data_IF_216994169908
#
_entry.id   IF_216994169908
#
_cell.length_a   1.000
_cell.length_b   1.000
_cell.length_c   1.000
_cell.angle_alpha   90.00
_cell.angle_beta   90.00
_cell.angle_gamma   90.00
#
_symmetry.space_group_name_H-M   'P 1'
#
loop_
_entity.id
_entity.type
_entity.pdbx_description
1 polymer ?
#
# COMPACT_ATOMS: atom_id res chain seq x y z
N UNK A 1 -22.41 46.47 4.57
CA UNK A 1 -23.01 45.12 4.78
C UNK A 1 -22.10 44.31 4.99
N UNK A 2 -21.56 43.80 5.62
CA UNK A 2 -20.14 42.98 6.21
C UNK A 2 -19.70 42.16 5.00
N UNK A 3 -18.26 42.54 4.37
CA UNK A 3 -17.20 41.94 3.62
C UNK A 3 -16.90 40.96 4.80
N UNK A 4 -15.63 39.78 4.30
CA UNK A 4 -15.47 39.18 5.56
C UNK A 4 -16.35 37.93 6.28
N UNK A 5 -15.56 36.89 5.40
CA UNK A 5 -15.21 35.30 6.07
C UNK A 5 -14.24 34.34 4.91
N UNK A 6 -13.09 34.92 4.34
CA UNK A 6 -11.95 34.29 5.41
C UNK A 6 -12.27 33.35 5.54
N UNK A 7 -11.89 32.21 4.80
CA UNK A 7 -11.18 30.74 5.66
C UNK A 7 -9.73 30.38 5.28
N UNK A 8 -8.58 31.17 5.68
CA UNK A 8 -7.47 30.75 5.83
C UNK A 8 -7.67 29.38 6.66
N UNK A 9 -6.99 28.50 5.88
CA UNK A 9 -5.63 27.40 6.32
C UNK A 9 -5.18 26.79 4.91
N UNK A 10 -3.65 27.28 4.77
CA UNK A 10 -2.80 26.94 5.33
C UNK A 10 -2.64 25.82 5.39
N UNK A 11 -2.06 24.34 4.80
CA UNK A 11 -1.13 23.35 5.33
C UNK A 11 -0.30 23.43 4.27
N UNK A 12 1.08 23.86 4.36
CA UNK A 12 1.84 23.53 3.11
C UNK A 12 2.16 22.08 3.62
N UNK A 13 2.28 20.73 3.40
CA UNK A 13 3.47 19.91 3.64
C UNK A 13 3.92 19.27 2.12
N UNK A 14 4.72 20.29 1.58
CA UNK A 14 6.05 19.73 1.23
C UNK A 14 6.62 19.36 2.54
N UNK A 15 7.09 18.25 2.76
CA UNK A 15 8.20 17.49 3.81
C UNK A 15 8.30 16.68 3.35
N UNK A 16 10.10 16.15 2.53
CA UNK A 16 10.34 14.97 2.57
C UNK A 16 11.54 14.80 3.32
N UNK A 17 12.09 13.51 3.89
CA UNK A 17 11.23 12.73 4.72
C UNK A 17 12.68 11.96 5.69
N UNK A 18 11.76 12.11 6.77
CA UNK A 18 12.40 11.18 7.98
C UNK A 18 11.62 9.82 8.80
N UNK A 19 11.95 9.15 7.58
CA UNK A 19 11.89 7.64 8.02
C UNK A 19 10.00 7.11 8.13
N UNK A 20 9.13 7.73 7.88
CA UNK A 20 8.29 7.01 7.94
C UNK A 20 8.05 5.54 7.50
N UNK A 21 9.25 4.30 8.61
CA UNK A 21 8.60 2.86 8.51
C UNK A 21 7.56 2.63 9.08
N UNK A 22 6.08 3.04 8.82
CA UNK A 22 4.87 2.82 9.23
C UNK A 22 3.84 3.66 8.58
N UNK A 23 3.33 3.19 7.86
CA UNK A 23 2.23 3.51 6.77
C UNK A 23 0.96 3.41 7.49
N UNK A 24 -0.08 4.29 7.08
CA UNK A 24 -1.47 4.11 7.79
C UNK A 24 -2.11 3.59 6.51
N UNK A 25 -3.02 2.86 7.06
CA UNK A 25 -4.40 2.30 5.69
C UNK A 25 -5.16 3.08 4.93
N UNK A 26 -4.84 4.46 5.61
CA UNK A 26 -5.20 5.74 4.59
C UNK A 26 -4.63 6.32 3.79
N UNK A 27 -3.19 5.86 4.07
CA UNK A 27 -2.24 6.21 2.91
C UNK A 27 -2.27 4.73 1.84
N UNK A 28 -2.39 3.72 2.24
CA UNK A 28 -2.43 2.21 1.36
C UNK A 28 -3.58 2.04 0.38
N UNK A 29 -5.00 3.16 0.96
CA UNK A 29 -6.09 3.32 0.36
C UNK A 29 -5.77 4.16 -0.68
N UNK A 30 -5.12 4.93 -1.21
CA UNK A 30 -4.19 5.91 -2.18
C UNK A 30 -3.49 4.97 -3.69
N UNK A 31 -3.19 3.80 -2.68
CA UNK A 31 -2.43 2.87 -3.75
C UNK A 31 -3.32 2.04 -4.37
N UNK A 32 -4.35 2.14 -5.31
CA UNK A 32 -5.51 1.01 -5.38
C UNK A 32 -5.97 1.01 -7.02
N UNK A 33 -4.60 1.06 -7.55
CA UNK A 33 -3.95 1.52 -8.91
C UNK A 33 -3.61 -0.01 -9.64
N UNK A 34 -3.62 -0.29 -11.18
CA UNK A 34 -2.87 -1.36 -11.40
C UNK A 34 -1.46 -0.82 -11.79
N UNK A 35 -1.27 0.50 -11.99
CA UNK A 35 0.12 1.34 -12.46
C UNK A 35 0.73 1.41 -10.47
N UNK A 36 -0.17 1.18 -9.54
CA UNK A 36 0.25 1.57 -8.39
C UNK A 36 -0.49 1.54 -7.73
N UNK A 37 -0.40 0.07 -6.83
CA UNK A 37 -1.03 -0.79 -6.06
C UNK A 37 -0.13 -1.35 -4.67
N UNK A 38 -0.61 -1.05 -3.81
CA UNK A 38 -0.23 -1.59 -2.50
C UNK A 38 -1.03 -2.51 -1.79
N UNK A 39 -0.95 -2.87 -0.85
CA UNK A 39 -1.22 -4.05 -0.26
C UNK A 39 -0.90 -4.39 1.62
N UNK A 40 -2.16 -4.34 1.98
CA UNK A 40 -1.88 -4.59 3.51
C UNK A 40 -1.66 -6.33 3.82
N UNK A 41 -0.75 -7.21 4.40
CA UNK A 41 -0.47 -8.37 4.76
C UNK A 41 0.11 -8.51 6.06
N UNK A 42 -0.82 -8.94 7.08
CA UNK A 42 -0.80 -8.82 8.52
C UNK A 42 -0.45 -7.07 9.19
N UNK A 43 0.72 -7.15 9.65
CA UNK A 43 0.92 -5.69 10.42
C UNK A 43 1.83 -5.32 8.97
N UNK A 44 2.44 -5.51 7.70
CA UNK A 44 3.23 -5.09 6.58
C UNK A 44 2.71 -4.75 5.61
N UNK A 45 3.26 -3.84 4.81
CA UNK A 45 2.72 -2.76 4.19
C UNK A 45 3.75 -3.26 2.70
N UNK A 46 2.76 -3.62 1.30
CA UNK A 46 3.65 -4.26 0.34
C UNK A 46 3.45 -3.52 -0.79
N UNK A 47 4.40 -3.07 -1.27
CA UNK A 47 3.90 -2.15 -2.93
C UNK A 47 3.81 -3.64 -3.79
N UNK A 48 3.19 -4.11 -4.50
CA UNK A 48 2.99 -5.34 -5.42
C UNK A 48 2.83 -4.95 -7.09
N UNK A 49 2.67 -3.70 -7.44
CA UNK A 49 2.96 -3.00 -8.40
C UNK A 49 3.21 -3.87 -9.88
N UNK A 50 4.53 -4.10 -9.86
CA UNK A 50 5.28 -5.01 -10.51
C UNK A 50 5.01 -6.72 -10.64
N UNK A 51 4.42 -7.31 -9.56
CA UNK A 51 4.34 -8.38 -9.32
C UNK A 51 2.96 -8.66 -9.44
N UNK A 52 1.97 -8.16 -9.96
CA UNK A 52 0.90 -7.94 -10.81
C UNK A 52 0.31 -8.83 -11.81
N UNK A 53 1.83 -9.16 -12.74
CA UNK A 53 1.48 -9.11 -14.26
C UNK A 53 2.27 -10.37 -14.10
N UNK A 54 2.95 -11.13 -12.80
CA UNK A 54 3.83 -12.26 -12.69
C UNK A 54 3.06 -13.12 -11.49
N UNK A 55 2.00 -12.91 -10.90
CA UNK A 55 0.89 -13.36 -9.77
C UNK A 55 0.38 -14.79 -10.65
N UNK A 56 1.04 -15.42 -10.50
CA UNK A 56 0.39 -17.27 -10.77
C UNK A 56 -1.23 -17.02 -10.70
N UNK A 57 -1.99 -16.85 -9.89
CA UNK A 57 -3.04 -16.42 -9.41
C UNK A 57 -4.13 -15.68 -10.00
N UNK A 58 -3.41 -14.76 -10.81
CA UNK A 58 -3.82 -13.41 -12.08
C UNK A 58 -4.16 -12.12 -11.33
N UNK A 59 -3.63 -11.18 -11.98
CA UNK A 59 -3.45 -9.52 -11.48
C UNK A 59 -5.24 -9.58 -10.99
N UNK A 60 -5.90 -9.84 -11.17
CA UNK A 60 -7.59 -9.22 -10.76
C UNK A 60 -8.02 -9.87 -9.07
N UNK A 61 -6.87 -11.10 -8.55
CA UNK A 61 -6.96 -11.39 -7.73
C UNK A 61 -6.45 -10.52 -6.14
N UNK A 62 -5.23 -9.81 -7.20
CA UNK A 62 -4.87 -8.92 -5.85
C UNK A 62 -5.67 -7.49 -6.26
N UNK A 63 -5.90 -7.62 -7.54
CA UNK A 63 -6.86 -6.13 -7.91
C UNK A 63 -8.15 -5.63 -6.93
N UNK A 64 -8.47 -6.84 -6.33
CA UNK A 64 -9.54 -6.84 -5.44
C UNK A 64 -9.02 -6.10 -3.94
N UNK A 65 -8.15 -6.18 -3.57
CA UNK A 65 -7.49 -5.63 -2.47
C UNK A 65 -6.63 -4.54 -2.91
N UNK A 66 -6.61 -3.88 -3.76
CA UNK A 66 -5.78 -3.04 -4.43
C UNK A 66 -6.29 -1.93 -3.31
N UNK A 67 -5.12 -0.98 -2.47
CA UNK A 67 -5.46 -0.47 -1.48
C UNK A 67 -5.83 -0.64 -0.07
N UNK A 68 -5.97 -2.28 0.20
CA UNK A 68 -6.53 -2.83 1.62
C UNK A 68 -5.86 -3.82 1.99
N UNK A 69 -6.39 -4.32 2.89
CA UNK A 69 -5.65 -5.79 3.82
C UNK A 69 -6.30 -6.77 3.24
N UNK A 70 -5.72 -7.69 2.53
CA UNK A 70 -5.84 -8.68 2.03
C UNK A 70 -5.26 -10.23 2.83
N UNK A 71 -4.74 -9.74 4.64
CA UNK A 71 -4.37 -10.46 5.20
C UNK A 71 -4.91 -12.04 5.37
N UNK A 72 -5.94 -12.06 5.56
CA UNK A 72 -7.07 -13.09 5.59
C UNK A 72 -6.85 -13.91 4.40
N UNK A 73 -7.50 -13.81 3.23
CA UNK A 73 -7.06 -14.29 1.99
C UNK A 73 -5.95 -14.45 1.55
N UNK A 74 -4.59 -13.75 2.10
CA UNK A 74 -3.55 -14.26 1.88
C UNK A 74 -3.04 -15.44 2.50
N UNK A 75 -3.39 -15.57 3.48
CA UNK A 75 -3.10 -16.64 4.68
C UNK A 75 -3.27 -17.62 4.57
N UNK A 76 -5.22 -17.50 3.81
CA UNK A 76 -5.94 -19.11 3.52
C UNK A 76 -5.39 -19.03 2.33
N UNK A 77 -4.40 -18.87 1.59
CA UNK A 77 -4.22 -19.60 0.01
C UNK A 77 -2.49 -19.64 -0.05
N UNK A 78 -1.77 -18.88 0.78
CA UNK A 78 -0.12 -18.46 0.49
C UNK A 78 0.43 -18.63 2.13
N UNK A 79 1.47 -19.01 2.07
CA UNK A 79 2.13 -18.81 3.46
C UNK A 79 3.11 -17.40 2.90
N UNK A 80 3.61 -16.96 3.82
CA UNK A 80 4.24 -15.19 4.10
C UNK A 80 5.53 -15.58 3.73
N UNK A 81 6.06 -17.00 3.87
CA UNK A 81 7.38 -17.16 2.69
C UNK A 81 7.63 -16.55 1.52
N UNK A 82 6.52 -16.62 1.08
CA UNK A 82 6.06 -16.53 -0.76
C UNK A 82 6.42 -14.98 -1.24
N UNK A 83 5.95 -14.23 0.13
CA UNK A 83 6.24 -12.51 -0.48
C UNK A 83 8.08 -12.19 -0.70
N UNK A 84 8.54 -12.98 0.06
CA UNK A 84 10.24 -13.01 0.20
C UNK A 84 10.82 -13.54 -1.22
N UNK A 85 10.90 -14.87 -0.94
CA UNK A 85 11.05 -15.56 -1.75
C UNK A 85 10.57 -15.20 -3.63
N UNK A 86 9.61 -14.89 -4.08
CA UNK A 86 9.34 -14.41 -5.27
C UNK A 86 8.43 -12.79 -5.18
N UNK A 87 8.93 -12.49 -4.34
CA UNK A 87 8.52 -10.44 -4.28
C UNK A 87 10.36 -10.16 -4.43
N UNK A 88 10.27 -9.98 -3.03
CA UNK A 88 11.32 -9.14 -2.88
C UNK A 88 12.72 -9.56 -3.13
N UNK A 89 13.10 -11.10 -3.18
CA UNK A 89 14.37 -11.74 -3.95
C UNK A 89 14.31 -11.66 -5.47
N UNK A 90 13.13 -11.39 -6.07
CA UNK A 90 12.61 -11.16 -7.41
C UNK A 90 12.71 -9.46 -8.00
N UNK A 91 12.28 -8.91 -6.92
CA UNK A 91 12.76 -7.38 -6.83
C UNK A 91 11.23 -6.92 -7.39
N UNK A 92 10.32 -7.66 -7.53
CA UNK A 92 9.20 -7.26 -8.06
C UNK A 92 8.31 -6.60 -6.90
N UNK A 93 8.61 -7.34 -5.40
CA UNK A 93 7.73 -6.53 -4.32
C UNK A 93 8.19 -5.99 -3.51
N UNK A 94 8.13 -4.44 -3.43
CA UNK A 94 8.60 -3.99 -2.33
C UNK A 94 8.41 -3.45 -1.08
N UNK A 95 8.62 -3.94 -0.12
CA UNK A 95 8.24 -3.58 1.42
C UNK A 95 8.03 -2.22 1.48
N UNK A 96 7.18 -1.78 1.73
CA UNK A 96 7.07 -0.39 2.03
C UNK A 96 7.38 0.40 3.81
N UNK A 97 6.71 -0.44 4.64
CA UNK A 97 7.06 -1.01 6.15
C UNK A 97 5.81 -0.89 6.74
N UNK A 98 5.95 -0.91 8.09
CA UNK A 98 4.69 -1.52 9.12
C UNK A 98 3.49 -0.58 9.34
N UNK A 99 2.24 -1.55 8.97
CA UNK A 99 1.44 -1.14 9.08
C UNK A 99 1.21 -0.25 10.60
N UNK A 100 0.63 1.28 10.50
CA UNK A 100 0.60 2.15 12.12
C UNK A 100 -0.71 1.60 11.81
N UNK A 101 -0.68 1.51 13.43
CA UNK A 101 -2.28 0.85 14.32
C UNK A 101 -2.55 2.09 15.18
#
# INVERSE_FOLDING_TARGET
>A
QGSSRDFSVSDSASLHPLVAMSCTADEVAKHASDTDCWVIVGDEVYDVTKFLPEHPGGKKSIMLFAGKDATEEFDMLHDRKVIKKYGIDAGTVVHKGKLAK
#
